data_IF_094880564547
#
_entry.id   IF_094880564547
#
_cell.length_a   1.000
_cell.length_b   1.000
_cell.length_c   1.000
_cell.angle_alpha   90.00
_cell.angle_beta   90.00
_cell.angle_gamma   90.00
#
_symmetry.space_group_name_H-M   'P 1'
#
loop_
_entity.id
_entity.type
_entity.pdbx_description
1 polymer ?
#
# COMPACT_ATOMS: atom_id res chain seq x y z
N UNK A 1 -9.77 22.30 -72.44
CA UNK A 1 -8.99 21.74 -72.91
C UNK A 1 -9.11 19.85 -71.96
N UNK A 2 -10.02 19.14 -71.96
CA UNK A 2 -9.63 17.97 -71.44
C UNK A 2 -8.39 17.22 -71.87
N UNK A 3 -7.90 15.94 -71.15
CA UNK A 3 -7.79 15.50 -71.62
C UNK A 3 -7.76 14.04 -70.13
N UNK A 4 -8.72 12.90 -70.31
CA UNK A 4 -8.53 11.76 -69.50
C UNK A 4 -7.27 10.56 -69.75
N UNK A 5 -7.02 10.01 -68.48
CA UNK A 5 -7.00 8.49 -68.75
C UNK A 5 -6.68 7.59 -67.36
N UNK A 6 -7.68 7.23 -66.44
CA UNK A 6 -8.37 5.64 -66.29
C UNK A 6 -6.89 4.95 -66.88
N UNK A 7 -6.98 3.63 -65.98
CA UNK A 7 -7.78 2.54 -66.22
C UNK A 7 -6.81 1.54 -64.64
N UNK A 8 -7.91 1.13 -63.87
CA UNK A 8 -8.48 -0.30 -63.96
C UNK A 8 -7.16 -1.44 -63.50
N UNK A 9 -7.30 -2.58 -62.93
CA UNK A 9 -8.01 -3.39 -62.32
C UNK A 9 -7.41 -4.52 -61.63
N UNK A 10 -7.51 -4.93 -60.66
CA UNK A 10 -8.40 -6.25 -59.93
C UNK A 10 -7.48 -7.58 -59.05
N UNK A 11 -8.56 -7.23 -58.19
CA UNK A 11 -8.37 -8.15 -57.25
C UNK A 11 -8.31 -9.81 -57.61
N UNK A 12 -7.98 -10.70 -56.71
CA UNK A 12 -8.81 -11.99 -56.46
C UNK A 12 -7.44 -12.94 -55.76
N UNK A 13 -7.75 -13.32 -54.43
CA UNK A 13 -8.44 -14.77 -53.96
C UNK A 13 -7.15 -15.78 -53.23
N UNK A 14 -7.07 -16.16 -52.28
CA UNK A 14 -7.64 -17.52 -51.30
C UNK A 14 -6.07 -18.49 -51.40
N UNK A 15 -6.11 -18.64 -50.25
CA UNK A 15 -5.49 -20.45 -50.24
C UNK A 15 -4.77 -20.64 -48.74
N UNK A 16 -5.54 -21.31 -48.31
CA UNK A 16 -4.99 -22.26 -47.16
C UNK A 16 -4.80 -23.56 -48.02
N UNK A 17 -3.83 -24.64 -47.67
CA UNK A 17 -4.22 -25.93 -47.02
C UNK A 17 -3.07 -25.91 -45.77
N UNK A 18 -3.31 -26.90 -44.36
CA UNK A 18 -3.35 -28.09 -44.40
C UNK A 18 -2.68 -28.67 -45.11
N UNK A 19 -2.33 -30.09 -44.53
CA UNK A 19 -2.17 -31.10 -43.70
C UNK A 19 -1.25 -32.14 -44.22
N UNK A 20 -0.87 -33.33 -43.27
CA UNK A 20 -0.56 -34.57 -42.98
C UNK A 20 0.74 -35.00 -42.09
N UNK A 21 0.25 -35.80 -41.33
CA UNK A 21 0.37 -36.83 -41.29
C UNK A 21 1.34 -37.69 -41.46
N UNK A 22 1.92 -38.58 -40.03
CA UNK A 22 1.91 -40.13 -39.84
C UNK A 22 2.92 -40.46 -38.81
N UNK A 23 2.75 -40.92 -37.87
CA UNK A 23 2.67 -42.52 -37.17
C UNK A 23 3.26 -43.02 -37.39
N UNK A 24 3.81 -44.04 -35.72
CA UNK A 24 3.91 -45.15 -35.88
C UNK A 24 4.82 -45.84 -34.70
N UNK A 25 4.75 -46.61 -33.71
CA UNK A 25 5.17 -47.68 -33.33
C UNK A 25 5.91 -47.49 -32.10
N UNK A 26 4.96 -48.21 -30.91
CA UNK A 26 5.14 -49.12 -30.09
C UNK A 26 6.56 -49.81 -29.79
N UNK A 27 6.61 -50.73 -28.49
CA UNK A 27 7.47 -51.46 -27.85
C UNK A 27 8.33 -51.68 -26.49
N UNK A 28 7.73 -51.86 -25.07
CA UNK A 28 8.59 -52.85 -24.59
C UNK A 28 9.09 -52.58 -23.35
N UNK A 29 9.15 -52.83 -21.93
CA UNK A 29 8.83 -53.95 -21.39
C UNK A 29 8.53 -53.80 -19.35
N UNK A 30 7.56 -54.20 -19.10
CA UNK A 30 7.77 -55.13 -18.01
C UNK A 30 8.33 -55.00 -16.65
N UNK A 31 8.26 -54.72 -15.50
CA UNK A 31 7.58 -56.22 -14.45
C UNK A 31 6.73 -55.09 -13.09
N UNK A 32 5.34 -55.79 -13.00
CA UNK A 32 5.25 -56.34 -11.31
C UNK A 32 5.41 -56.10 -10.52
N UNK A 33 4.62 -55.65 -8.96
CA UNK A 33 3.99 -56.60 -8.18
C UNK A 33 3.10 -55.29 -7.76
N UNK A 34 1.76 -55.45 -7.49
CA UNK A 34 0.94 -56.16 -6.98
C UNK A 34 0.60 -56.51 -5.29
N UNK A 35 -0.26 -55.90 -4.31
CA UNK A 35 -0.90 -56.21 -3.53
C UNK A 35 -2.25 -55.41 -3.33
N UNK A 36 -3.50 -56.20 -3.87
CA UNK A 36 -4.56 -55.90 -2.75
C UNK A 36 -4.88 -55.42 -1.44
N UNK A 37 -5.83 -54.80 -0.62
CA UNK A 37 -7.13 -55.47 -0.09
C UNK A 37 -8.20 -54.45 0.08
N UNK A 38 -8.93 -54.94 -0.03
CA UNK A 38 -10.33 -54.10 -0.02
C UNK A 38 -11.14 -53.47 1.03
N UNK A 39 -11.86 -52.93 0.78
CA UNK A 39 -12.79 -52.80 1.70
C UNK A 39 -13.09 -51.84 3.58
N UNK A 40 -13.87 -50.62 3.70
CA UNK A 40 -15.24 -50.31 3.18
C UNK A 40 -15.57 -49.00 4.28
N UNK A 41 -16.57 -48.02 3.36
CA UNK A 41 -16.82 -47.16 4.26
C UNK A 41 -16.96 -46.48 5.36
N UNK A 42 -16.44 -44.80 4.58
CA UNK A 42 -17.93 -44.02 5.35
C UNK A 42 -17.53 -42.54 5.04
N UNK A 43 -18.83 -41.92 3.85
CA UNK A 43 -18.81 -40.56 4.33
C UNK A 43 -17.86 -38.92 4.18
N UNK A 44 -17.00 -38.43 3.83
CA UNK A 44 -16.42 -37.55 3.50
C UNK A 44 -17.35 -36.23 3.16
N UNK A 45 -17.48 -35.57 4.73
CA UNK A 45 -18.11 -34.46 4.79
C UNK A 45 -17.41 -33.02 4.95
N UNK A 46 -17.72 -32.41 3.93
CA UNK A 46 -16.50 -30.95 3.54
C UNK A 46 -16.66 -29.69 4.92
N UNK A 47 -15.27 -29.28 5.19
CA UNK A 47 -15.37 -27.89 6.09
C UNK A 47 -14.24 -27.45 5.83
N UNK A 48 -14.29 -26.89 4.19
CA UNK A 48 -13.24 -25.73 4.42
C UNK A 48 -14.52 -24.31 4.47
N UNK A 49 -14.24 -23.95 6.05
CA UNK A 49 -14.56 -21.96 5.94
C UNK A 49 -13.91 -21.16 5.61
N UNK A 50 -13.73 -20.65 4.53
CA UNK A 50 -13.57 -19.39 4.01
C UNK A 50 -13.86 -18.43 5.22
N UNK A 51 -13.12 -17.48 6.02
CA UNK A 51 -13.95 -16.15 6.47
C UNK A 51 -12.63 -15.29 6.61
N UNK A 52 -13.10 -14.36 5.76
CA UNK A 52 -12.29 -12.89 5.61
C UNK A 52 -13.32 -11.88 4.60
N UNK A 53 -14.34 -11.54 5.50
CA UNK A 53 -14.91 -10.49 4.25
C UNK A 53 -16.34 -9.71 5.61
N UNK A 54 -16.13 -9.68 6.89
CA UNK A 54 -17.25 -8.59 7.15
C UNK A 54 -16.57 -7.99 8.45
N UNK A 55 -15.76 -6.90 8.47
CA UNK A 55 -15.69 -5.95 9.87
C UNK A 55 -14.94 -5.26 9.03
N UNK A 56 -14.71 -4.54 8.56
CA UNK A 56 -14.62 -2.76 8.06
C UNK A 56 -15.76 -1.96 8.64
N UNK A 57 -17.12 -2.05 8.47
CA UNK A 57 -17.56 -0.96 8.50
C UNK A 57 -18.16 -0.05 10.06
N UNK A 58 -17.71 -0.93 11.12
CA UNK A 58 -18.10 -0.65 12.03
C UNK A 58 -17.12 -0.21 13.35
N UNK A 59 -15.77 0.32 13.04
CA UNK A 59 -14.94 0.73 13.99
C UNK A 59 -14.61 2.14 13.57
N UNK A 60 -15.15 2.51 12.68
CA UNK A 60 -15.41 4.52 12.06
C UNK A 60 -16.24 4.88 13.56
N UNK A 61 -16.88 4.56 14.23
CA UNK A 61 -17.86 5.09 15.13
C UNK A 61 -17.56 5.80 16.34
N UNK A 62 -16.84 4.39 16.92
CA UNK A 62 -16.70 4.67 18.36
C UNK A 62 -14.70 5.43 19.00
N UNK A 63 -14.67 6.35 18.29
CA UNK A 63 -13.10 6.75 18.14
C UNK A 63 -13.04 8.28 18.66
N UNK A 64 -14.39 9.19 18.27
CA UNK A 64 -15.27 10.23 17.94
C UNK A 64 -15.35 10.99 19.66
N UNK A 65 -14.45 10.47 20.74
CA UNK A 65 -14.05 11.37 22.45
C UNK A 65 -12.93 11.52 22.83
N UNK A 66 -12.66 12.72 22.74
CA UNK A 66 -11.58 13.17 23.65
C UNK A 66 -10.47 13.00 23.71
N UNK A 67 -9.59 13.74 22.80
CA UNK A 67 -8.18 14.19 22.83
C UNK A 67 -7.84 15.57 23.15
N UNK A 68 -7.19 15.80 24.40
CA UNK A 68 -6.97 17.44 25.29
C UNK A 68 -6.10 18.35 23.58
N UNK A 69 -6.31 19.70 23.47
CA UNK A 69 -6.00 20.53 23.06
C UNK A 69 -4.53 20.40 23.20
N UNK A 70 -3.94 20.11 24.62
CA UNK A 70 -2.27 20.04 24.70
C UNK A 70 -1.52 18.88 23.88
N UNK A 71 -2.17 17.87 23.95
CA UNK A 71 -1.75 16.63 23.10
C UNK A 71 -1.17 16.92 22.08
N UNK A 72 -2.29 17.68 21.04
CA UNK A 72 -2.33 18.22 19.47
C UNK A 72 -0.93 19.18 19.53
N UNK A 73 -0.86 19.44 20.61
CA UNK A 73 -0.01 20.93 20.46
C UNK A 73 1.93 20.57 20.53
N UNK A 74 1.84 19.04 21.71
CA UNK A 74 3.59 18.84 21.57
C UNK A 74 3.56 17.78 20.66
N UNK A 75 2.71 17.17 19.95
CA UNK A 75 2.72 16.06 18.25
C UNK A 75 3.15 17.31 17.46
N UNK A 76 2.86 18.23 17.63
CA UNK A 76 2.75 19.94 16.43
C UNK A 76 4.25 20.14 16.38
N UNK A 77 4.85 20.20 17.69
CA UNK A 77 6.10 21.05 18.00
C UNK A 77 7.48 20.30 17.74
N UNK A 78 7.68 19.03 17.31
CA UNK A 78 9.16 18.57 17.00
C UNK A 78 8.97 18.48 15.25
N UNK A 79 7.89 18.75 14.73
CA UNK A 79 7.96 18.88 13.18
C UNK A 79 8.00 20.25 12.65
N UNK A 80 7.66 21.11 13.41
CA UNK A 80 7.91 22.18 12.99
C UNK A 80 9.66 23.02 12.88
N UNK A 81 9.90 22.47 12.04
CA UNK A 81 11.02 22.23 11.41
C UNK A 81 11.07 23.62 10.21
N UNK A 82 11.22 25.18 10.77
CA UNK A 82 11.54 26.40 10.09
C UNK A 82 10.47 26.71 8.40
N UNK A 83 9.95 25.18 7.74
CA UNK A 83 9.35 25.47 6.30
C UNK A 83 8.61 24.20 6.31
N UNK A 84 7.39 24.42 7.03
CA UNK A 84 6.17 23.62 6.82
C UNK A 84 4.86 24.73 6.15
N UNK A 85 4.10 24.02 5.64
CA UNK A 85 2.72 24.55 5.29
C UNK A 85 1.80 23.63 5.83
N UNK A 86 0.42 23.82 5.61
CA UNK A 86 -0.85 23.55 5.90
C UNK A 86 -1.35 22.96 4.42
N UNK A 87 -1.71 21.94 4.16
CA UNK A 87 -2.87 21.60 3.00
C UNK A 87 -4.33 21.61 2.86
N UNK A 88 -4.49 21.29 4.33
CA UNK A 88 -5.38 21.63 5.13
C UNK A 88 -5.68 21.76 6.60
N UNK A 89 -6.83 21.57 7.22
CA UNK A 89 -6.87 21.62 8.64
C UNK A 89 -6.25 20.70 9.44
N UNK A 90 -5.73 19.51 8.82
CA UNK A 90 -5.45 18.04 9.39
C UNK A 90 -4.02 17.79 9.03
N UNK A 91 -3.86 17.92 7.37
CA UNK A 91 -2.40 17.37 6.65
C UNK A 91 -1.52 18.52 6.95
N UNK A 92 -0.33 18.84 7.00
CA UNK A 92 0.88 19.86 6.92
C UNK A 92 1.86 18.86 5.35
N UNK A 93 2.76 19.35 5.10
CA UNK A 93 3.61 19.16 4.62
C UNK A 93 4.93 19.80 4.38
N UNK A 94 5.97 19.36 4.46
CA UNK A 94 7.22 20.26 4.46
C UNK A 94 8.19 19.49 3.21
N UNK A 95 9.17 20.90 2.68
CA UNK A 95 9.20 21.47 2.74
C UNK A 95 7.88 22.24 2.52
N UNK A 96 7.31 23.81 2.55
CA UNK A 96 5.96 24.47 2.45
C UNK A 96 5.56 24.46 1.29
N UNK A 97 4.45 24.55 1.13
CA UNK A 97 3.60 25.32 -0.61
C UNK A 97 4.28 25.72 -0.84
N UNK A 98 4.48 27.12 -0.70
CA UNK A 98 5.24 28.09 -0.91
C UNK A 98 6.95 28.06 -1.48
N UNK A 99 7.03 27.39 -0.91
CA UNK A 99 8.88 26.63 -0.93
C UNK A 99 8.69 25.69 -2.25
N UNK A 100 7.57 24.84 -2.10
CA UNK A 100 7.65 23.69 -3.51
C UNK A 100 7.30 24.82 -4.45
N UNK A 101 6.36 25.41 -4.33
CA UNK A 101 5.97 26.53 -5.59
C UNK A 101 6.97 27.20 -6.09
N UNK A 102 7.92 27.68 -5.68
CA UNK A 102 9.19 28.23 -5.66
C UNK A 102 10.30 27.77 -6.46
N UNK A 103 10.21 26.25 -6.89
CA UNK A 103 11.24 25.43 -7.35
C UNK A 103 10.93 25.29 -8.54
N UNK A 104 12.32 25.29 -9.73
CA UNK A 104 12.06 24.74 -10.97
C UNK A 104 11.70 23.64 -11.46
N UNK A 105 10.89 23.26 -12.31
CA UNK A 105 10.56 22.22 -12.76
C UNK A 105 11.48 21.02 -12.66
N UNK A 106 13.30 21.40 -12.93
CA UNK A 106 13.70 20.06 -12.68
C UNK A 106 13.99 19.88 -11.00
N UNK A 107 14.20 21.21 -10.19
CA UNK A 107 14.06 20.67 -8.95
C UNK A 107 12.99 19.91 -7.91
N UNK A 108 11.56 20.13 -8.84
CA UNK A 108 10.26 19.40 -8.33
C UNK A 108 10.58 17.81 -8.56
N UNK A 109 11.17 17.81 -9.82
CA UNK A 109 12.08 16.22 -10.32
C UNK A 109 12.68 15.38 -8.99
N UNK A 110 13.26 16.12 -8.37
CA UNK A 110 14.32 15.52 -7.09
C UNK A 110 13.93 16.36 -5.60
N UNK A 111 12.73 16.21 -5.31
CA UNK A 111 12.58 17.44 -3.85
C UNK A 111 12.82 16.40 -2.42
N UNK A 112 13.91 16.79 -2.19
CA UNK A 112 14.71 16.29 -1.06
C UNK A 112 14.09 16.01 0.44
N UNK A 113 13.70 15.29 1.14
CA UNK A 113 13.40 15.27 2.17
C UNK A 113 11.91 15.78 2.78
N UNK A 114 11.48 15.25 1.51
CA UNK A 114 9.66 15.53 1.91
C UNK A 114 9.30 14.87 3.01
N UNK A 115 8.28 15.66 3.23
CA UNK A 115 7.41 14.97 4.73
C UNK A 115 6.02 15.73 4.43
N UNK A 116 4.85 14.28 4.72
CA UNK A 116 3.50 14.69 4.62
C UNK A 116 2.89 14.14 5.91
N UNK A 117 2.11 14.94 6.25
CA UNK A 117 1.79 14.17 8.07
C UNK A 117 -0.01 14.73 8.31
N UNK A 118 -0.31 14.10 8.91
CA UNK A 118 -1.59 13.94 9.62
C UNK A 118 -1.57 14.37 11.31
N UNK A 119 -2.23 15.46 11.44
CA UNK A 119 -1.85 16.01 12.99
C UNK A 119 -1.78 14.93 13.87
N UNK A 120 -3.01 14.16 13.81
CA UNK A 120 -4.10 12.99 14.79
C UNK A 120 -2.93 12.20 14.60
N UNK A 121 -2.44 11.32 13.16
CA UNK A 121 -2.21 9.82 12.95
C UNK A 121 -1.07 9.56 12.72
N UNK A 122 -0.14 11.01 11.87
CA UNK A 122 1.05 9.91 11.54
C UNK A 122 2.06 11.22 10.59
N UNK A 123 3.00 10.05 10.26
CA UNK A 123 3.26 11.59 9.12
C UNK A 123 4.57 10.42 8.32
N UNK A 124 4.63 10.29 7.15
CA UNK A 124 5.58 9.85 5.85
C UNK A 124 6.94 10.86 5.88
N UNK A 125 7.98 10.26 6.05
CA UNK A 125 9.03 11.26 5.71
C UNK A 125 9.74 10.37 4.25
N UNK A 126 9.94 10.92 3.29
CA UNK A 126 10.79 10.45 2.19
C UNK A 126 11.85 10.16 2.84
N UNK A 127 13.08 9.27 2.76
CA UNK A 127 14.23 8.86 2.61
C UNK A 127 14.84 9.37 1.16
N UNK A 128 14.57 9.35 0.15
CA UNK A 128 15.37 9.38 -0.95
C UNK A 128 14.31 10.64 -1.71
N UNK A 129 14.79 11.31 -3.01
CA UNK A 129 13.84 12.29 -3.57
C UNK A 129 12.93 11.63 -4.23
N UNK A 130 11.95 12.69 -4.17
CA UNK A 130 10.65 11.75 -4.45
C UNK A 130 10.27 13.26 -5.87
N UNK A 131 9.81 12.36 -7.09
CA UNK A 131 9.14 13.33 -8.09
C UNK A 131 8.12 14.08 -8.04
N UNK A 132 7.58 14.98 -7.37
CA UNK A 132 6.52 16.26 -8.00
C UNK A 132 5.80 16.47 -8.96
N UNK A 133 6.90 16.15 -10.35
CA UNK A 133 6.56 16.88 -11.58
C UNK A 133 5.08 16.73 -11.55
N UNK A 134 4.19 17.49 -12.33
CA UNK A 134 2.55 17.06 -12.66
C UNK A 134 1.83 16.68 -11.24
N UNK A 135 2.09 16.47 -10.17
CA UNK A 135 1.22 16.47 -9.31
C UNK A 135 0.79 17.49 -8.22
N UNK A 136 -0.39 18.16 -8.51
CA UNK A 136 -0.93 19.33 -7.43
C UNK A 136 -0.33 18.86 -5.82
N UNK A 137 0.44 19.71 -5.28
CA UNK A 137 0.67 19.49 -3.89
C UNK A 137 -0.30 19.26 -2.82
N UNK A 138 -1.49 20.09 -3.45
CA UNK A 138 -2.63 19.78 -1.98
C UNK A 138 -3.33 18.64 -2.34
N UNK A 139 -3.36 17.50 -3.28
CA UNK A 139 -3.24 16.16 -3.17
C UNK A 139 -3.10 15.42 -2.65
N UNK A 140 -1.11 15.94 -2.36
CA UNK A 140 -0.55 15.05 -1.78
C UNK A 140 -0.99 14.78 -0.41
N UNK A 141 -1.63 15.58 0.40
CA UNK A 141 -2.26 15.41 1.85
C UNK A 141 -4.15 14.91 1.57
N UNK A 142 -4.35 13.89 1.96
CA UNK A 142 -5.86 13.07 2.16
C UNK A 142 -6.28 12.88 0.50
N UNK A 143 -5.55 12.68 -0.13
CA UNK A 143 -6.07 12.04 -1.40
C UNK A 143 -4.80 10.78 -1.88
N UNK A 144 -3.70 11.38 -1.61
CA UNK A 144 -2.25 10.73 -2.33
C UNK A 144 -2.19 9.47 -1.28
N UNK A 145 -1.82 10.46 -0.09
CA UNK A 145 -1.42 10.08 0.91
C UNK A 145 -2.73 10.50 2.21
N UNK A 146 -3.27 9.31 2.43
CA UNK A 146 -4.19 9.22 3.47
C UNK A 146 -3.46 8.69 5.06
N UNK A 147 -4.28 9.53 6.10
CA UNK A 147 -3.68 8.41 7.28
C UNK A 147 -5.50 8.25 8.09
N UNK A 148 -5.23 6.87 8.23
CA UNK A 148 -6.58 6.69 9.11
C UNK A 148 -6.45 6.11 10.42
N UNK A 149 -6.94 5.73 11.07
CA UNK A 149 -6.07 4.94 12.92
C UNK A 149 -5.36 3.99 12.52
N UNK A 150 -4.12 4.10 13.14
CA UNK A 150 -3.05 3.11 13.11
C UNK A 150 -2.38 2.79 11.54
N UNK A 151 -3.20 3.47 10.29
CA UNK A 151 -2.66 3.29 8.94
C UNK A 151 -2.35 3.76 8.00
N UNK A 152 -1.32 4.11 7.38
CA UNK A 152 -0.98 5.01 5.89
C UNK A 152 -1.44 4.40 5.24
N UNK A 153 -2.53 4.73 4.34
CA UNK A 153 -2.73 5.16 2.77
C UNK A 153 -2.37 5.04 1.29
N UNK A 154 -1.86 5.31 0.77
CA UNK A 154 -0.84 5.59 -0.42
C UNK A 154 -1.22 5.27 -1.83
N UNK A 155 -1.75 6.44 -2.37
CA UNK A 155 -2.95 5.76 -3.60
C UNK A 155 -3.79 4.59 -3.43
N UNK A 156 -4.66 5.60 -2.31
CA UNK A 156 -6.10 5.11 -2.22
C UNK A 156 -6.73 4.88 -3.64
N UNK A 157 -7.21 3.73 -4.11
CA UNK A 157 -8.17 3.64 -5.41
C UNK A 157 -7.51 4.68 -6.78
N UNK A 158 -6.72 5.10 -6.77
CA UNK A 158 -5.92 5.33 -7.88
C UNK A 158 -5.32 4.42 -8.86
N UNK A 159 -5.67 4.66 -10.08
CA UNK A 159 -5.33 3.75 -11.22
C UNK A 159 -3.94 3.60 -11.24
N UNK A 160 -3.25 5.07 -11.46
CA UNK A 160 -1.86 4.96 -12.18
C UNK A 160 -1.04 5.57 -11.05
N UNK A 161 -0.91 4.10 -10.32
CA UNK A 161 0.61 4.36 -9.05
C UNK A 161 1.62 4.09 -9.92
N UNK A 162 2.51 4.98 -9.51
CA UNK A 162 4.31 5.27 -10.27
C UNK A 162 4.79 3.78 -10.00
N UNK A 163 5.94 3.83 -10.89
CA UNK A 163 6.36 2.28 -10.60
C UNK A 163 7.57 2.41 -9.50
N UNK A 164 8.58 1.96 -9.21
CA UNK A 164 9.52 1.64 -8.15
C UNK A 164 10.35 2.83 -8.37
N UNK A 165 10.77 3.73 -7.60
CA UNK A 165 11.70 4.40 -7.57
C UNK A 165 11.28 5.98 -8.43
N UNK A 166 9.35 5.75 -8.80
CA UNK A 166 9.20 7.03 -9.68
C UNK A 166 8.38 7.85 -9.05
N UNK A 167 7.99 9.42 -9.05
CA UNK A 167 7.01 9.57 -8.59
C UNK A 167 7.80 9.77 -6.64
N UNK A 168 6.36 9.78 -5.90
CA UNK A 168 6.25 8.87 -4.36
C UNK A 168 6.55 7.68 -4.02
N UNK A 169 7.12 6.67 -4.95
CA UNK A 169 7.05 5.38 -5.27
C UNK A 169 8.39 5.08 -4.84
N UNK A 170 8.77 5.33 -3.48
CA UNK A 170 10.73 5.59 -3.05
C UNK A 170 10.50 5.25 -1.70
N UNK A 171 11.63 5.04 -1.29
CA UNK A 171 11.87 4.29 0.52
C UNK A 171 11.38 5.62 1.25
N UNK A 172 10.37 5.17 2.36
CA UNK A 172 10.08 6.03 2.99
C UNK A 172 9.93 5.66 4.78
N UNK A 173 10.51 7.03 5.71
CA UNK A 173 9.84 6.21 7.28
C UNK A 173 8.57 6.42 6.93
N UNK A 174 7.98 5.93 8.04
CA UNK A 174 6.31 6.02 8.26
C UNK A 174 6.30 5.87 10.00
N UNK A 175 5.30 7.20 10.76
CA UNK A 175 5.41 7.28 11.74
C UNK A 175 3.62 7.10 12.08
N UNK A 176 3.06 6.28 12.69
CA UNK A 176 1.88 6.53 13.13
C UNK A 176 1.82 6.63 14.63
N UNK A 177 0.49 7.63 14.52
CA UNK A 177 0.38 7.75 16.21
C UNK A 177 -0.84 6.80 16.57
N UNK A 178 -0.56 6.52 18.14
CA UNK A 178 -1.85 5.76 18.46
C UNK A 178 -2.08 4.38 18.46
N UNK A 179 -0.91 3.97 17.91
CA UNK A 179 -1.18 2.20 17.57
C UNK A 179 -0.87 1.69 18.62
N UNK A 180 -1.81 1.14 19.68
CA UNK A 180 -2.28 0.64 20.78
C UNK A 180 -2.68 -0.80 20.44
N UNK A 181 -2.54 -1.78 21.15
CA UNK A 181 -3.09 -2.87 21.41
C UNK A 181 -4.33 -2.53 21.83
N UNK A 182 -5.87 -3.70 21.37
CA UNK A 182 -6.94 -3.13 21.83
C UNK A 182 -7.89 -4.08 22.63
N UNK A 183 -8.15 -4.21 23.69
CA UNK A 183 -8.92 -5.19 24.44
C UNK A 183 -9.72 -6.00 23.65
N UNK A 184 -10.12 -7.29 23.42
CA UNK A 184 -11.14 -7.81 22.26
C UNK A 184 -12.82 -7.41 23.00
N UNK A 185 -12.29 -7.48 24.55
CA UNK A 185 -13.74 -7.40 25.21
C UNK A 185 -14.27 -5.94 25.02
N UNK A 186 -13.55 -4.69 26.11
CA UNK A 186 -13.92 -3.40 25.99
C UNK A 186 -13.79 -2.68 24.49
N UNK A 187 -13.00 -3.23 23.77
CA UNK A 187 -13.03 -2.25 22.56
C UNK A 187 -11.81 -1.43 22.90
N UNK A 188 -11.46 -0.94 24.13
CA UNK A 188 -10.87 -0.22 24.56
C UNK A 188 -8.83 -0.24 24.13
N UNK A 189 -8.47 0.63 24.05
CA UNK A 189 -6.98 0.51 23.71
C UNK A 189 -5.88 0.52 25.17
N UNK A 190 -4.92 -0.44 25.08
CA UNK A 190 -4.32 -0.95 26.50
C UNK A 190 -3.08 -0.37 26.51
N UNK A 191 -2.92 1.01 27.29
CA UNK A 191 -2.16 2.11 27.10
C UNK A 191 -1.37 1.31 28.28
N UNK A 192 -1.28 0.16 28.75
CA UNK A 192 -0.14 0.06 29.94
C UNK A 192 0.92 -0.65 29.23
N UNK A 193 2.07 -0.06 29.41
CA UNK A 193 3.38 -0.59 28.50
C UNK A 193 4.18 -1.83 29.19
N UNK A 194 3.46 -2.26 30.31
CA UNK A 194 3.89 -3.60 31.15
C UNK A 194 3.26 -4.42 30.75
N UNK A 195 1.80 -4.44 30.14
CA UNK A 195 0.67 -5.47 29.77
C UNK A 195 1.61 -6.47 28.80
N UNK A 196 0.77 -7.42 28.92
CA UNK A 196 1.65 -8.67 28.12
C UNK A 196 0.69 -8.76 26.80
N UNK A 197 -0.06 -8.29 26.44
CA UNK A 197 -0.42 -7.72 25.04
C UNK A 197 0.77 -6.57 24.28
N UNK A 198 0.74 -5.69 24.97
CA UNK A 198 1.99 -5.27 24.06
C UNK A 198 3.30 -5.61 23.84
N UNK A 199 3.78 -6.16 25.08
CA UNK A 199 4.95 -7.26 23.94
C UNK A 199 4.30 -7.31 23.10
N UNK A 200 3.48 -8.68 22.52
CA UNK A 200 3.10 -9.64 21.63
C UNK A 200 2.51 -8.59 21.14
N UNK A 201 1.85 -7.11 20.83
CA UNK A 201 1.99 -6.60 19.49
C UNK A 201 2.75 -5.84 19.31
N UNK A 202 4.33 -5.68 19.95
CA UNK A 202 6.06 -5.03 19.52
C UNK A 202 6.24 -6.19 18.81
N UNK A 203 6.12 -7.64 19.48
CA UNK A 203 6.20 -8.68 18.45
C UNK A 203 5.73 -9.13 16.89
N UNK A 204 4.46 -8.78 17.08
CA UNK A 204 3.73 -8.35 15.72
C UNK A 204 4.73 -8.00 14.56
N UNK A 205 4.70 -6.28 15.31
CA UNK A 205 5.08 -5.37 14.44
C UNK A 205 6.27 -5.53 13.57
N UNK A 206 7.06 -6.47 14.57
CA UNK A 206 8.63 -6.46 14.29
C UNK A 206 8.70 -7.53 12.93
N UNK A 207 7.83 -8.57 13.06
CA UNK A 207 7.24 -9.50 12.01
C UNK A 207 6.61 -9.26 10.53
N UNK A 208 6.39 -8.32 10.60
CA UNK A 208 5.89 -7.51 9.34
C UNK A 208 6.74 -7.73 8.17
N UNK A 209 6.44 -8.59 6.73
CA UNK A 209 7.33 -8.92 6.45
C UNK A 209 7.47 -7.98 4.75
N UNK A 210 6.05 -6.63 5.12
CA UNK A 210 6.12 -5.55 4.09
C UNK A 210 6.77 -4.34 4.67
N UNK A 211 7.16 -4.26 6.05
CA UNK A 211 7.56 -3.32 6.87
C UNK A 211 8.56 -3.56 7.54
N UNK A 212 9.82 -2.40 7.22
CA UNK A 212 11.15 -2.73 8.14
C UNK A 212 10.49 -2.10 9.87
N UNK A 213 10.46 -2.73 11.21
CA UNK A 213 10.45 -2.00 12.00
C UNK A 213 11.50 -1.48 12.68
N UNK A 214 11.36 0.07 12.89
CA UNK A 214 12.42 0.83 13.47
C UNK A 214 12.27 0.98 15.20
N UNK A 215 11.25 1.37 15.82
CA UNK A 215 10.67 1.32 16.58
C UNK A 215 9.29 1.21 17.04
N UNK A 216 8.95 1.17 18.37
CA UNK A 216 7.75 1.43 18.76
C UNK A 216 8.05 1.82 20.31
N UNK A 217 7.44 3.01 20.53
CA UNK A 217 7.12 3.58 21.96
C UNK A 217 5.39 2.91 22.46
N UNK A 218 5.83 2.46 23.68
CA UNK A 218 4.45 2.19 24.38
C UNK A 218 3.83 2.79 25.31
N UNK A 219 4.46 4.10 25.42
CA UNK A 219 3.40 5.20 26.62
C UNK A 219 2.92 6.01 25.39
N UNK A 220 3.71 6.11 24.71
CA UNK A 220 2.93 7.14 23.35
C UNK A 220 1.78 6.15 22.44
N UNK A 221 2.33 4.96 22.55
CA UNK A 221 1.95 4.54 21.18
C UNK A 221 2.38 4.65 19.63
N UNK A 222 3.50 5.37 19.63
CA UNK A 222 4.07 5.59 18.66
C UNK A 222 4.66 4.47 18.04
N UNK A 223 4.47 4.21 16.35
CA UNK A 223 4.78 3.31 15.52
C UNK A 223 5.62 3.71 14.94
N UNK A 224 7.43 3.36 14.27
CA UNK A 224 7.58 3.72 13.35
C UNK A 224 8.71 2.40 12.68
N UNK A 225 8.05 2.81 11.38
CA UNK A 225 8.77 1.62 10.46
C UNK A 225 9.28 1.73 8.88
N UNK A 226 10.23 1.52 7.80
CA UNK A 226 10.60 2.04 6.64
C UNK A 226 10.32 1.03 6.03
N UNK A 227 9.76 1.64 5.04
CA UNK A 227 8.74 0.57 4.03
C UNK A 227 10.09 1.38 2.70
N UNK A 228 10.16 0.27 1.85
CA UNK A 228 11.37 0.10 0.98
C UNK A 228 10.39 1.12 -0.59
N UNK A 229 9.33 0.37 -0.73
CA UNK A 229 8.52 1.39 -2.24
C UNK A 229 6.65 1.99 -1.54
N UNK A 230 6.48 2.72 -1.16
CA UNK A 230 5.31 3.77 -0.68
C UNK A 230 4.31 3.83 -1.46
N UNK A 231 4.35 3.52 -2.59
CA UNK A 231 3.24 3.01 -3.25
C UNK A 231 2.62 1.61 -3.68
N UNK A 232 3.40 0.74 -2.86
CA UNK A 232 3.34 -1.07 -2.64
C UNK A 232 2.41 -0.97 -1.64
N UNK A 233 1.30 -1.87 -1.84
CA UNK A 233 0.24 -2.10 -0.67
C UNK A 233 1.02 -3.24 0.08
N UNK A 234 1.12 -2.84 1.59
CA UNK A 234 1.09 -3.76 2.53
C UNK A 234 0.11 -4.80 3.04
#
# INVERSE_FOLDING_TARGET
MNFKSKSEEQETILGKPKMDEKETANGGERMVLSSKNDGEDSATKHHSRNMDEENKENVADLQKQEYSEDDKKAVFADVAEKDASFINENYYISPSLDTLSSYSLLQLRKVPHLVVGHKSYGKIEFLEPVDLAGIPFTSLGGVIITFEPKTCIIYANLPNRPKRGEGINVRARITCFNCYPVDKSTRKPIKDPNHQLVKRHIERLKKNPNSKFESYDADSGTYVFIVNHAAEQT
#
